data_IF_886108543722
#
_entry.id   IF_886108543722
#
_cell.length_a   1.000
_cell.length_b   1.000
_cell.length_c   1.000
_cell.angle_alpha   90.00
_cell.angle_beta   90.00
_cell.angle_gamma   90.00
#
_symmetry.space_group_name_H-M   'P 1'
#
loop_
_entity.id
_entity.type
_entity.pdbx_description
1 polymer ?
#
# COMPACT_ATOMS: atom_id res chain seq x y z
N UNK A 1 -54.03 -65.12 10.78
CA UNK A 1 -54.74 -65.07 9.15
C UNK A 1 -54.14 -64.14 8.43
N UNK A 2 -53.52 -64.30 7.10
CA UNK A 2 -52.91 -63.57 6.10
C UNK A 2 -51.42 -62.48 6.47
N UNK A 3 -50.48 -63.31 5.59
CA UNK A 3 -49.19 -62.77 5.25
C UNK A 3 -49.32 -61.72 4.54
N UNK A 4 -48.25 -60.60 4.54
CA UNK A 4 -47.69 -59.78 3.30
C UNK A 4 -46.28 -59.44 3.57
N UNK A 5 -45.66 -59.92 2.24
CA UNK A 5 -43.94 -59.64 2.44
C UNK A 5 -43.73 -58.08 1.98
N UNK A 6 -42.77 -57.65 2.26
CA UNK A 6 -42.49 -56.16 1.44
C UNK A 6 -41.14 -56.06 2.00
N UNK A 7 -39.41 -56.44 0.88
CA UNK A 7 -38.48 -56.40 1.01
C UNK A 7 -38.54 -54.56 0.26
N UNK A 8 -38.04 -53.68 0.14
CA UNK A 8 -37.43 -52.44 -0.38
C UNK A 8 -36.06 -52.04 -0.23
N UNK A 9 -35.00 -52.03 -0.89
CA UNK A 9 -34.07 -52.07 -0.80
C UNK A 9 -33.26 -50.52 -0.16
N UNK A 10 -31.91 -50.86 0.37
CA UNK A 10 -31.48 -50.14 0.82
C UNK A 10 -30.75 -48.99 -0.34
N UNK A 11 -30.55 -47.81 0.22
CA UNK A 11 -30.29 -46.65 -0.73
C UNK A 11 -29.51 -45.82 0.07
N UNK A 12 -28.17 -45.64 0.52
CA UNK A 12 -27.80 -44.91 1.23
C UNK A 12 -27.31 -43.14 1.02
N UNK A 13 -27.79 -42.62 1.83
CA UNK A 13 -27.44 -41.36 1.64
C UNK A 13 -26.58 -40.88 2.46
N UNK A 14 -25.18 -41.38 2.28
CA UNK A 14 -23.81 -40.68 2.97
C UNK A 14 -24.16 -38.76 2.84
N UNK A 15 -24.40 -38.02 3.92
CA UNK A 15 -24.19 -36.74 3.96
C UNK A 15 -22.92 -36.50 3.92
N UNK A 16 -21.89 -36.72 2.48
CA UNK A 16 -20.61 -36.00 2.95
C UNK A 16 -21.04 -34.32 2.92
N UNK A 17 -20.21 -33.94 4.55
CA UNK A 17 -20.16 -32.87 4.97
C UNK A 17 -19.10 -32.07 3.88
N UNK A 18 -20.02 -31.10 3.18
CA UNK A 18 -18.70 -30.47 2.93
C UNK A 18 -18.06 -28.92 3.89
N UNK A 19 -16.89 -29.57 4.30
CA UNK A 19 -15.78 -29.20 4.51
C UNK A 19 -15.41 -28.03 3.27
N UNK A 20 -15.98 -27.14 3.06
CA UNK A 20 -15.66 -25.87 2.70
C UNK A 20 -14.04 -25.33 3.05
N UNK A 21 -13.08 -25.14 2.52
CA UNK A 21 -11.76 -24.79 2.78
C UNK A 21 -12.05 -23.36 2.86
N UNK A 22 -12.83 -22.92 4.28
CA UNK A 22 -12.65 -21.75 4.94
C UNK A 22 -11.16 -21.25 4.51
N UNK A 23 -10.44 -20.13 3.67
CA UNK A 23 -9.63 -19.79 3.76
C UNK A 23 -9.34 -18.66 5.45
N UNK A 24 -7.95 -18.38 5.60
CA UNK A 24 -8.07 -17.21 7.06
C UNK A 24 -8.91 -16.52 6.93
N UNK A 25 -10.47 -16.68 8.03
CA UNK A 25 -10.60 -15.46 8.09
C UNK A 25 -10.21 -14.25 8.85
N UNK A 26 -10.18 -13.52 7.89
CA UNK A 26 -9.80 -12.12 8.35
C UNK A 26 -10.40 -11.18 9.89
N UNK A 27 -9.60 -11.39 10.71
CA UNK A 27 -10.32 -10.90 12.08
C UNK A 27 -11.42 -9.55 11.51
N UNK A 28 -12.47 -10.15 11.92
CA UNK A 28 -13.23 -9.35 12.09
C UNK A 28 -13.30 -7.86 12.37
N UNK A 29 -13.13 -6.59 12.03
CA UNK A 29 -13.04 -5.19 12.40
C UNK A 29 -14.32 -4.97 13.12
N UNK A 30 -14.72 -4.20 13.92
CA UNK A 30 -15.27 -3.27 14.73
C UNK A 30 -15.71 -2.78 13.48
N UNK A 31 -17.52 -2.29 13.05
CA UNK A 31 -18.12 -1.77 12.30
C UNK A 31 -17.28 -0.20 11.77
N UNK A 32 -16.32 -0.02 11.81
CA UNK A 32 -15.52 1.21 10.99
C UNK A 32 -16.69 1.75 10.00
N UNK A 33 -16.75 3.24 9.75
CA UNK A 33 -17.04 4.19 8.51
C UNK A 33 -17.02 3.22 7.16
N UNK A 34 -17.75 2.66 6.48
CA UNK A 34 -17.74 2.00 5.20
C UNK A 34 -17.57 2.67 4.03
N UNK A 35 -16.90 2.70 3.17
CA UNK A 35 -16.56 3.41 2.16
C UNK A 35 -17.84 3.95 1.45
N UNK A 36 -19.07 3.29 1.62
CA UNK A 36 -20.77 3.71 0.72
C UNK A 36 -21.26 4.80 2.21
N UNK A 37 -20.69 4.83 3.52
CA UNK A 37 -20.18 5.89 4.32
C UNK A 37 -19.37 7.11 4.18
N UNK A 38 -18.18 6.72 3.93
CA UNK A 38 -17.65 8.17 3.62
C UNK A 38 -18.10 8.65 2.25
N UNK A 39 -18.51 8.24 1.43
CA UNK A 39 -18.96 8.47 0.32
C UNK A 39 -20.22 9.87 0.27
N UNK A 40 -20.99 9.05 0.93
CA UNK A 40 -21.90 9.66 1.50
C UNK A 40 -22.25 11.10 2.44
N UNK A 41 -21.35 10.75 3.06
CA UNK A 41 -20.50 11.87 4.36
C UNK A 41 -19.85 13.06 3.25
N UNK A 42 -18.61 12.75 2.32
CA UNK A 42 -18.29 13.63 1.87
C UNK A 42 -19.28 14.22 0.40
N UNK A 43 -20.14 13.89 0.40
CA UNK A 43 -21.47 14.34 -1.12
C UNK A 43 -21.93 15.33 0.14
N UNK A 44 -22.33 14.79 1.27
CA UNK A 44 -23.05 16.40 1.93
C UNK A 44 -22.09 17.04 2.29
N UNK A 45 -20.85 16.80 2.93
CA UNK A 45 -19.67 18.25 2.95
C UNK A 45 -19.59 18.66 1.41
N UNK A 46 -20.05 18.30 0.76
CA UNK A 46 -19.68 19.25 -0.56
C UNK A 46 -18.32 19.05 -1.56
N UNK A 47 -17.54 17.31 -0.71
CA UNK A 47 -16.31 17.44 -1.22
C UNK A 47 -16.03 16.61 -2.46
N UNK A 48 -17.52 16.54 -3.20
CA UNK A 48 -17.42 16.14 -4.69
C UNK A 48 -18.62 15.40 -4.78
N UNK A 49 -19.31 15.80 -6.23
CA UNK A 49 -20.87 16.00 -6.47
C UNK A 49 -21.35 14.19 -6.53
N UNK A 50 -20.80 12.97 -6.98
CA UNK A 50 -20.53 11.56 -7.68
C UNK A 50 -19.78 10.94 -6.33
N UNK A 51 -20.08 10.09 -6.76
CA UNK A 51 -19.44 8.96 -5.83
C UNK A 51 -18.12 8.60 -7.25
N UNK A 52 -16.74 8.60 -6.72
CA UNK A 52 -15.80 8.56 -7.69
C UNK A 52 -15.62 7.06 -8.44
N UNK A 53 -16.16 6.48 -7.92
CA UNK A 53 -16.46 4.89 -8.50
C UNK A 53 -17.63 4.56 -9.33
N UNK A 54 -18.39 5.62 -9.39
CA UNK A 54 -20.25 5.31 -10.40
C UNK A 54 -19.65 5.35 -12.25
N UNK A 55 -19.91 4.14 -12.28
CA UNK A 55 -20.07 4.46 -13.88
C UNK A 55 -21.87 4.27 -14.32
N UNK A 56 -21.82 4.88 -15.73
CA UNK A 56 -23.07 5.04 -16.45
C UNK A 56 -23.67 3.93 -17.54
N UNK A 57 -24.40 3.46 -17.57
CA UNK A 57 -25.00 2.58 -18.49
C UNK A 57 -24.50 2.26 -19.96
N UNK A 58 -24.02 3.36 -20.89
CA UNK A 58 -22.86 3.39 -21.00
C UNK A 58 -21.27 3.27 -21.61
N UNK A 59 -20.66 2.96 -19.95
CA UNK A 59 -19.88 2.33 -19.89
C UNK A 59 -19.80 1.15 -19.54
N UNK A 60 -21.06 0.63 -18.99
CA UNK A 60 -21.19 -0.69 -18.56
C UNK A 60 -21.37 -1.48 -19.75
N UNK A 61 -22.10 -0.87 -20.91
CA UNK A 61 -22.05 -1.68 -22.43
C UNK A 61 -21.16 -1.84 -23.13
N UNK A 62 -20.33 -0.87 -22.71
CA UNK A 62 -19.21 -1.34 -23.55
C UNK A 62 -18.10 -1.86 -23.15
N UNK A 63 -17.83 -1.79 -22.16
CA UNK A 63 -17.01 -2.59 -21.45
C UNK A 63 -17.46 -4.26 -21.57
N UNK A 64 -19.00 -4.57 -21.61
CA UNK A 64 -19.08 -5.69 -21.59
C UNK A 64 -19.32 -6.63 -23.32
N UNK A 65 -18.98 -4.97 -24.24
CA UNK A 65 -19.30 -5.15 -25.41
C UNK A 65 -17.95 -6.14 -26.06
N UNK A 66 -16.51 -4.86 -25.10
CA UNK A 66 -15.37 -5.38 -25.65
C UNK A 66 -14.53 -6.52 -24.85
N UNK A 67 -14.63 -6.25 -23.36
CA UNK A 67 -13.83 -6.97 -22.65
C UNK A 67 -14.97 -8.33 -22.22
N UNK A 68 -16.01 -8.87 -22.28
CA UNK A 68 -16.93 -9.63 -21.99
C UNK A 68 -17.11 -10.26 -20.68
N UNK A 69 -18.39 -10.90 -20.45
CA UNK A 69 -18.07 -11.34 -19.04
C UNK A 69 -17.52 -13.12 -18.74
N UNK A 70 -17.47 -13.34 -20.11
CA UNK A 70 -16.75 -14.72 -19.61
C UNK A 70 -15.03 -15.01 -19.71
N UNK A 71 -14.46 -16.01 -19.38
CA UNK A 71 -12.87 -16.39 -19.25
C UNK A 71 -12.39 -16.24 -18.17
N UNK A 72 -11.10 -16.49 -17.56
CA UNK A 72 -10.41 -16.33 -16.14
C UNK A 72 -10.53 -14.79 -15.94
N UNK A 73 -10.38 -14.55 -14.87
CA UNK A 73 -10.65 -13.21 -13.96
C UNK A 73 -9.10 -12.37 -14.50
N UNK A 74 -8.16 -13.10 -14.93
CA UNK A 74 -6.77 -12.51 -15.13
C UNK A 74 -6.72 -12.06 -16.95
N UNK A 75 -7.75 -13.01 -17.77
CA UNK A 75 -7.44 -12.73 -18.95
C UNK A 75 -8.58 -11.18 -19.62
N UNK A 76 -9.82 -11.75 -18.33
CA UNK A 76 -10.76 -10.53 -18.61
C UNK A 76 -9.98 -9.20 -18.26
N UNK A 77 -8.99 -8.81 -17.33
CA UNK A 77 -7.98 -7.83 -16.47
C UNK A 77 -7.56 -7.41 -17.69
N UNK A 78 -6.87 -8.39 -18.60
CA UNK A 78 -5.78 -8.00 -19.59
C UNK A 78 -6.41 -7.60 -20.26
N UNK A 79 -7.64 -7.68 -20.88
CA UNK A 79 -8.47 -7.55 -22.11
C UNK A 79 -9.01 -5.85 -21.75
N UNK A 80 -9.46 -5.39 -20.33
CA UNK A 80 -9.63 -4.42 -19.81
C UNK A 80 -8.51 -3.39 -19.75
N UNK A 81 -7.05 -3.51 -19.46
CA UNK A 81 -6.31 -2.99 -19.49
C UNK A 81 -5.75 -2.14 -21.44
N UNK A 82 -6.03 -3.61 -21.79
CA UNK A 82 -6.04 -3.17 -23.58
C UNK A 82 -7.09 -1.81 -23.89
N UNK A 83 -8.48 -2.27 -23.15
CA UNK A 83 -9.39 -1.34 -23.53
C UNK A 83 -9.64 -0.03 -23.23
N UNK A 84 -8.74 0.14 -22.12
CA UNK A 84 -8.47 1.35 -21.49
C UNK A 84 -7.29 1.81 -22.30
N UNK A 85 -6.34 1.52 -22.72
CA UNK A 85 -4.65 1.70 -23.35
C UNK A 85 -5.65 2.19 -24.82
N UNK A 86 -5.70 1.04 -25.43
CA UNK A 86 -5.96 1.07 -26.99
C UNK A 86 -7.36 1.88 -27.14
N UNK A 87 -8.04 1.05 -26.99
CA UNK A 87 -9.83 1.01 -27.94
C UNK A 87 -10.43 3.08 -26.86
N UNK A 88 -9.93 2.43 -25.47
CA UNK A 88 -10.93 4.17 -24.84
C UNK A 88 -9.68 5.31 -24.98
N UNK A 89 -8.05 4.62 -25.24
CA UNK A 89 -7.43 5.48 -25.76
C UNK A 89 -6.92 6.69 -24.64
N UNK A 90 -7.08 6.23 -23.11
CA UNK A 90 -7.14 7.12 -22.15
C UNK A 90 -5.69 7.25 -22.00
N UNK A 91 -5.60 8.54 -21.59
CA UNK A 91 -4.57 9.77 -22.02
C UNK A 91 -4.02 10.28 -20.37
N UNK A 92 -2.79 9.75 -19.87
CA UNK A 92 -2.04 10.39 -18.54
C UNK A 92 -2.30 11.70 -18.49
N UNK A 93 -2.89 12.43 -17.81
CA UNK A 93 -3.06 14.10 -17.17
C UNK A 93 -2.57 14.28 -15.68
N UNK A 94 -0.92 14.51 -15.56
CA UNK A 94 -0.78 14.99 -14.23
C UNK A 94 -1.77 15.55 -13.34
N UNK A 95 -2.40 15.77 -12.44
CA UNK A 95 -2.82 16.89 -11.48
C UNK A 95 -4.36 16.90 -12.13
N UNK A 96 -4.86 16.06 -12.64
CA UNK A 96 -6.38 15.83 -13.02
C UNK A 96 -6.64 15.09 -12.39
N UNK A 97 -7.26 14.50 -11.41
CA UNK A 97 -8.00 13.61 -10.46
C UNK A 97 -9.14 13.75 -10.99
N UNK A 98 -9.89 12.50 -11.62
CA UNK A 98 -11.19 12.62 -11.94
C UNK A 98 -12.48 11.15 -11.00
N UNK A 99 -13.44 10.97 -11.27
CA UNK A 99 -13.73 10.21 -10.91
C UNK A 99 -13.70 8.80 -11.88
N UNK A 100 -14.16 8.00 -12.02
CA UNK A 100 -14.36 6.84 -13.01
C UNK A 100 -15.32 7.29 -14.10
N UNK A 101 -16.27 7.93 -13.51
CA UNK A 101 -17.27 8.52 -15.22
C UNK A 101 -16.59 10.11 -15.41
N UNK A 102 -16.09 10.69 -14.80
CA UNK A 102 -15.35 11.60 -15.68
C UNK A 102 -14.03 11.42 -16.40
N UNK A 103 -13.25 10.64 -15.71
CA UNK A 103 -12.48 10.16 -16.81
C UNK A 103 -12.32 9.32 -17.73
N UNK A 104 -13.57 8.35 -17.91
CA UNK A 104 -14.07 7.66 -19.28
C UNK A 104 -14.33 8.51 -20.09
N UNK A 105 -15.50 9.79 -19.68
CA UNK A 105 -15.47 10.36 -20.81
C UNK A 105 -14.70 11.51 -21.30
N UNK A 106 -13.78 11.99 -20.73
CA UNK A 106 -12.19 12.87 -20.91
C UNK A 106 -11.96 12.32 -21.64
N UNK A 107 -11.48 11.23 -21.47
CA UNK A 107 -10.19 9.65 -21.95
C UNK A 107 -9.32 10.40 -21.23
N UNK A 108 -9.31 10.53 -20.13
CA UNK A 108 -7.66 11.23 -19.53
C UNK A 108 -7.93 11.73 -17.63
N UNK A 109 -6.88 11.60 -17.04
CA UNK A 109 -7.06 11.82 -15.69
C UNK A 109 -5.36 11.26 -15.62
N UNK A 110 -5.25 11.35 -14.01
CA UNK A 110 -3.90 11.13 -13.41
C UNK A 110 -3.89 9.22 -12.77
N UNK A 111 -3.44 8.69 -12.08
CA UNK A 111 -2.95 7.54 -11.47
C UNK A 111 -4.41 6.94 -10.56
N UNK A 112 -4.68 8.12 -9.76
CA UNK A 112 -6.14 8.31 -9.36
C UNK A 112 -7.19 7.49 -9.82
N UNK A 113 -7.16 8.56 -10.71
CA UNK A 113 -8.67 8.59 -11.81
C UNK A 113 -8.50 7.29 -12.37
N UNK A 114 -6.88 6.77 -13.18
CA UNK A 114 -7.52 5.32 -13.93
C UNK A 114 -7.60 4.13 -13.18
N UNK A 115 -6.86 4.07 -11.90
CA UNK A 115 -7.11 3.35 -10.93
C UNK A 115 -8.81 2.94 -10.64
N UNK A 116 -9.33 4.08 -10.03
CA UNK A 116 -11.14 3.67 -9.77
C UNK A 116 -11.74 3.69 -11.19
N UNK A 117 -11.32 3.95 -11.93
CA UNK A 117 -11.90 3.57 -13.98
C UNK A 117 -11.74 2.49 -13.62
N UNK A 118 -10.53 1.50 -13.77
CA UNK A 118 -9.98 0.36 -13.87
C UNK A 118 -11.26 -0.38 -12.79
N UNK A 119 -10.63 -0.25 -11.57
CA UNK A 119 -11.69 -0.57 -10.45
C UNK A 119 -13.18 -0.78 -10.36
N UNK A 120 -13.60 -0.13 -10.81
CA UNK A 120 -15.11 0.03 -11.38
C UNK A 120 -15.69 -0.83 -12.23
N UNK A 121 -15.20 -0.47 -13.61
CA UNK A 121 -15.34 -1.64 -14.75
C UNK A 121 -14.59 -2.98 -14.49
N UNK A 122 -13.70 -3.42 -14.02
CA UNK A 122 -13.79 -4.32 -12.75
C UNK A 122 -14.71 -5.42 -12.40
N UNK A 123 -14.96 -4.51 -11.56
CA UNK A 123 -16.41 -4.86 -10.36
C UNK A 123 -17.58 -5.09 -10.89
N UNK A 124 -18.03 -4.47 -11.84
CA UNK A 124 -18.64 -4.27 -13.16
C UNK A 124 -18.79 -5.86 -13.77
N UNK A 125 -17.64 -6.08 -14.04
CA UNK A 125 -17.45 -7.61 -14.86
C UNK A 125 -17.67 -9.22 -13.65
N UNK A 126 -17.33 -8.61 -12.82
CA UNK A 126 -17.75 -9.81 -11.40
C UNK A 126 -16.14 -9.79 -11.34
N UNK A 127 -15.42 -9.19 -11.27
CA UNK A 127 -13.67 -9.24 -11.70
C UNK A 127 -13.65 -8.90 -10.10
N UNK A 128 -12.87 -9.75 -8.83
CA UNK A 128 -12.49 -9.31 -7.53
C UNK A 128 -11.58 -8.40 -7.53
N UNK A 129 -11.26 -7.11 -7.66
CA UNK A 129 -10.36 -6.29 -7.47
C UNK A 129 -10.13 -5.39 -6.43
N UNK A 130 -9.13 -5.08 -6.24
CA UNK A 130 -8.48 -4.22 -4.34
C UNK A 130 -7.60 -3.15 -4.89
N UNK A 131 -7.28 -1.49 -4.19
CA UNK A 131 -6.47 -1.07 -4.53
C UNK A 131 -5.54 -1.05 -3.94
N UNK A 132 -3.54 -0.78 -4.39
CA UNK A 132 -2.88 -1.23 -3.90
C UNK A 132 -1.96 0.18 -3.84
N UNK A 133 -0.97 0.43 -2.74
CA UNK A 133 -0.82 1.49 -2.14
C UNK A 133 0.66 1.35 -2.72
N UNK A 134 1.05 2.10 -3.80
CA UNK A 134 2.04 2.18 -4.30
C UNK A 134 3.35 3.43 -3.48
N UNK A 135 4.09 2.71 -2.58
CA UNK A 135 5.21 3.98 -1.99
C UNK A 135 6.20 4.00 -2.93
N UNK A 136 6.54 3.25 -3.68
CA UNK A 136 8.09 3.31 -4.77
C UNK A 136 7.68 4.44 -6.40
N UNK A 137 7.11 4.88 -6.32
CA UNK A 137 6.96 5.72 -7.42
C UNK A 137 7.43 7.82 -6.36
N UNK A 138 8.41 7.88 -6.79
CA UNK A 138 8.80 9.28 -6.95
C UNK A 138 7.64 9.93 -7.31
N UNK A 139 7.62 11.24 -6.56
CA UNK A 139 7.04 12.42 -6.91
C UNK A 139 6.51 13.18 -5.46
N UNK A 140 7.57 13.53 -4.72
CA UNK A 140 7.77 14.63 -3.98
C UNK A 140 8.30 15.79 -5.25
N UNK A 141 7.21 16.54 -5.57
CA UNK A 141 7.50 17.88 -6.00
C UNK A 141 7.55 18.77 -5.07
N UNK A 142 8.80 19.16 -4.97
CA UNK A 142 9.78 20.20 -4.41
C UNK A 142 8.91 21.95 -5.23
N UNK A 143 8.07 22.75 -3.99
CA UNK A 143 7.72 23.70 -4.34
C UNK A 143 8.35 24.60 -3.07
N UNK A 144 8.99 25.65 -3.69
CA UNK A 144 9.54 26.96 -2.50
C UNK A 144 9.95 26.27 -1.02
N UNK A 145 10.61 25.17 -0.84
CA UNK A 145 11.01 24.67 0.49
C UNK A 145 10.07 23.68 0.93
N UNK A 146 9.07 23.23 0.01
CA UNK A 146 7.57 22.61 0.55
C UNK A 146 7.61 21.02 -0.35
N UNK A 147 7.72 20.22 0.80
CA UNK A 147 7.66 18.92 -0.26
C UNK A 147 5.83 18.20 -0.21
N UNK A 148 5.56 18.21 -1.46
CA UNK A 148 4.27 17.62 -1.81
C UNK A 148 4.44 16.55 -1.92
N UNK A 149 2.73 15.71 -1.28
CA UNK A 149 2.61 14.37 -2.02
C UNK A 149 1.34 13.85 -2.91
N UNK A 150 1.47 13.68 -4.17
CA UNK A 150 1.10 12.96 -4.69
C UNK A 150 0.68 11.54 -4.61
N UNK A 151 -0.42 10.72 -4.26
CA UNK A 151 -0.18 9.61 -4.12
C UNK A 151 -0.50 9.24 -5.53
N UNK A 152 -0.30 7.79 -5.10
CA UNK A 152 0.41 6.76 -6.40
C UNK A 152 -0.45 5.75 -5.98
N UNK A 153 -1.34 5.01 -6.68
CA UNK A 153 -2.49 3.66 -6.77
C UNK A 153 -2.37 3.01 -7.65
N UNK A 154 -2.62 1.73 -7.85
CA UNK A 154 -2.87 0.45 -8.73
C UNK A 154 -3.62 -0.47 -8.55
N UNK A 155 -4.15 -0.69 -9.27
CA UNK A 155 -5.49 -2.35 -9.17
C UNK A 155 -4.61 -3.55 -8.87
N UNK A 156 -4.73 -4.21 -8.04
CA UNK A 156 -4.60 -5.48 -7.44
C UNK A 156 -5.62 -6.81 -7.89
N UNK A 157 -5.16 -7.80 -8.35
CA UNK A 157 -5.89 -9.18 -7.87
C UNK A 157 -5.13 -10.08 -7.63
N UNK A 158 -6.05 -11.18 -6.99
CA UNK A 158 -5.42 -12.73 -6.28
C UNK A 158 -4.96 -12.21 -5.20
N UNK A 159 -3.73 -13.15 -4.65
CA UNK A 159 -3.12 -13.43 -3.60
C UNK A 159 -1.77 -13.96 -4.04
N UNK A 160 -0.86 -13.40 -2.66
CA UNK A 160 0.63 -14.05 -2.66
C UNK A 160 1.79 -13.61 -3.75
N UNK A 161 2.44 -14.44 -4.06
CA UNK A 161 3.57 -14.34 -5.07
C UNK A 161 2.74 -13.96 -6.72
N UNK A 162 1.40 -14.63 -7.10
CA UNK A 162 0.93 -14.33 -8.33
C UNK A 162 0.07 -13.43 -8.60
N UNK A 163 0.20 -12.70 -7.90
CA UNK A 163 -1.13 -11.39 -7.53
C UNK A 163 -1.09 -10.87 -9.06
N UNK A 164 -1.61 -10.03 -9.35
CA UNK A 164 -1.43 -9.50 -10.45
C UNK A 164 -1.45 -7.91 -10.32
N UNK A 165 -0.71 -6.74 -10.07
CA UNK A 165 -0.81 -5.84 -10.09
C UNK A 165 -0.61 -5.12 -11.12
N UNK A 166 -1.92 -4.53 -11.76
CA UNK A 166 -1.98 -3.55 -13.08
C UNK A 166 -1.61 -1.54 -12.63
N UNK A 167 -0.64 -1.46 -13.43
CA UNK A 167 -0.57 0.28 -12.88
C UNK A 167 -1.01 0.87 -14.49
N UNK A 168 -0.85 2.10 -14.90
CA UNK A 168 -1.34 3.19 -15.85
C UNK A 168 0.18 2.57 -16.60
N UNK A 169 1.78 3.03 -15.31
CA UNK A 169 2.96 3.16 -16.15
C UNK A 169 3.63 1.87 -16.43
N UNK A 170 3.13 0.74 -16.36
CA UNK A 170 4.00 -0.48 -16.77
C UNK A 170 2.46 -1.68 -16.45
N UNK A 171 2.92 -2.53 -17.62
CA UNK A 171 2.58 -3.49 -17.83
C UNK A 171 3.76 -4.49 -17.83
N UNK A 172 4.11 -4.93 -16.28
CA UNK A 172 5.38 -5.33 -16.14
C UNK A 172 4.89 -6.72 -14.78
N UNK A 173 5.08 -7.72 -15.11
CA UNK A 173 4.85 -8.76 -13.31
C UNK A 173 6.42 -8.76 -12.58
N UNK A 174 6.18 -7.24 -12.17
CA UNK A 174 7.58 -6.99 -11.10
C UNK A 174 6.74 -7.79 -10.27
N UNK A 175 6.95 -9.29 -9.38
CA UNK A 175 6.85 -9.45 -8.33
C UNK A 175 6.98 -8.77 -6.99
N UNK A 176 8.02 -7.66 -7.19
CA UNK A 176 8.06 -6.19 -6.19
C UNK A 176 6.71 -5.00 -5.82
N UNK A 177 5.92 -5.69 -7.10
CA UNK A 177 4.28 -4.92 -6.53
C UNK A 177 3.25 -5.84 -5.60
N UNK A 178 3.84 -7.34 -5.43
CA UNK A 178 3.25 -7.78 -4.23
C UNK A 178 4.11 -7.47 -3.12
N UNK A 179 4.75 -6.66 -3.14
CA UNK A 179 5.36 -5.76 -2.09
C UNK A 179 4.27 -4.88 -1.73
N UNK A 180 3.29 -3.89 -1.93
CA UNK A 180 2.43 -3.24 -1.96
C UNK A 180 1.75 -3.27 -1.07
N UNK A 181 1.66 -2.37 -0.35
CA UNK A 181 0.14 -2.34 0.94
C UNK A 181 -1.42 -2.04 0.35
N UNK A 182 -1.71 -3.43 0.49
CA UNK A 182 -3.15 -3.36 0.24
C UNK A 182 -4.12 -2.71 0.77
N UNK A 183 -5.34 -1.56 0.27
CA UNK A 183 -5.82 -0.76 1.26
C UNK A 183 -7.34 -0.96 0.52
N UNK A 184 -8.07 -1.03 1.71
CA UNK A 184 -9.32 -0.23 1.64
C UNK A 184 -9.91 0.47 0.65
N UNK A 185 -11.01 0.54 0.31
CA UNK A 185 -11.58 1.57 -0.66
C UNK A 185 -11.84 2.93 -0.03
N UNK A 186 -11.92 2.94 1.54
CA UNK A 186 -12.27 4.12 2.24
C UNK A 186 -10.83 4.82 1.97
N UNK A 187 -9.80 4.18 2.33
CA UNK A 187 -8.39 4.76 2.43
C UNK A 187 -8.02 5.04 0.44
N UNK A 188 -8.63 4.67 -0.36
CA UNK A 188 -8.52 4.96 -1.86
C UNK A 188 -8.99 6.54 -2.13
N UNK A 189 -10.27 5.96 -1.62
CA UNK A 189 -11.21 7.43 -1.55
C UNK A 189 -10.55 8.75 -0.42
N UNK A 190 -9.80 8.40 0.45
CA UNK A 190 -9.15 9.04 1.08
C UNK A 190 -7.72 9.62 0.21
N UNK A 191 -7.11 9.75 -0.37
CA UNK A 191 -6.32 9.15 -1.06
C UNK A 191 -6.39 10.31 -2.65
N UNK A 192 -8.04 9.86 -3.25
CA UNK A 192 -8.74 10.16 -4.09
C UNK A 192 -8.44 12.25 -3.37
N UNK A 193 -9.63 11.93 -2.59
CA UNK A 193 -9.80 13.20 -1.52
C UNK A 193 -8.48 14.17 -1.69
N UNK A 194 -7.39 13.62 -1.12
CA UNK A 194 -6.34 14.30 -1.07
C UNK A 194 -5.56 15.06 -1.87
N UNK A 195 -6.03 14.74 -3.26
CA UNK A 195 -5.95 14.99 -4.36
C UNK A 195 -6.20 16.17 -5.03
N UNK A 196 -7.43 15.54 -4.51
CA UNK A 196 -8.25 16.99 -5.67
C UNK A 196 -7.82 18.21 -4.34
N UNK A 197 -7.88 17.72 -3.08
CA UNK A 197 -7.56 19.14 -2.07
C UNK A 197 -5.94 19.83 -2.65
N UNK A 198 -5.08 18.49 -3.17
CA UNK A 198 -3.93 19.26 -3.72
C UNK A 198 -4.07 19.99 -4.75
N UNK A 199 -4.58 19.57 -5.70
CA UNK A 199 -4.87 19.95 -6.78
C UNK A 199 -5.53 21.62 -6.47
N UNK A 200 -6.82 21.83 -5.85
CA UNK A 200 -7.64 23.55 -5.07
C UNK A 200 -6.27 24.15 -4.21
N UNK A 201 -5.40 23.59 -4.07
CA UNK A 201 -4.42 24.16 -2.87
C UNK A 201 -3.44 24.94 -3.89
N UNK A 202 -2.98 23.82 -5.13
CA UNK A 202 -2.34 24.03 -6.20
C UNK A 202 -3.04 25.70 -7.11
N UNK A 203 -4.30 25.51 -7.31
CA UNK A 203 -4.98 26.49 -7.64
C UNK A 203 -5.45 27.88 -6.69
N UNK A 204 -4.81 27.94 -6.01
CA UNK A 204 -4.79 28.95 -4.39
C UNK A 204 -5.89 28.94 -3.91
N UNK A 205 -6.96 27.82 -3.97
CA UNK A 205 -8.21 27.78 -3.11
C UNK A 205 -7.52 27.09 -2.04
N UNK A 206 -6.88 27.78 -0.52
CA UNK A 206 -6.21 27.09 0.44
C UNK A 206 -7.78 26.36 1.36
N UNK A 207 -8.74 27.54 1.37
CA UNK A 207 -9.62 26.69 2.33
C UNK A 207 -10.75 25.70 2.06
N UNK A 208 -11.27 25.42 0.77
CA UNK A 208 -11.33 24.00 0.04
C UNK A 208 -10.55 22.75 -0.04
N UNK A 209 -9.38 23.12 0.16
CA UNK A 209 -8.26 21.98 0.31
C UNK A 209 -8.16 21.76 1.54
N UNK A 210 -8.25 22.88 2.89
CA UNK A 210 -7.90 22.59 4.18
C UNK A 210 -9.52 21.81 4.58
N UNK A 211 -10.72 22.17 4.24
CA UNK A 211 -12.15 21.43 4.27
C UNK A 211 -11.58 19.66 4.15
N UNK A 212 -11.09 19.72 2.71
CA UNK A 212 -11.04 18.49 2.11
C UNK A 212 -10.15 17.68 3.11
N UNK A 213 -8.72 18.23 3.35
CA UNK A 213 -7.97 17.14 4.19
C UNK A 213 -8.46 16.69 5.31
N UNK A 214 -8.95 18.21 5.90
CA UNK A 214 -9.12 17.70 7.68
C UNK A 214 -10.29 16.73 7.68
N UNK A 215 -11.48 16.99 7.03
CA UNK A 215 -12.32 15.75 6.62
C UNK A 215 -11.72 14.70 6.44
N UNK A 216 -10.73 14.01 5.19
CA UNK A 216 -10.18 13.02 5.00
C UNK A 216 -9.80 12.46 6.55
N UNK A 217 -8.53 13.22 6.92
CA UNK A 217 -8.00 13.33 8.09
C UNK A 217 -8.47 12.41 9.13
N UNK A 218 -9.54 13.12 9.50
CA UNK A 218 -10.10 12.30 11.03
C UNK A 218 -11.34 11.46 10.63
N UNK A 219 -10.98 10.90 9.48
CA UNK A 219 -11.82 9.23 9.04
C UNK A 219 -10.67 8.42 8.70
N UNK A 220 -9.76 9.04 8.18
CA UNK A 220 -8.21 8.05 7.89
C UNK A 220 -7.56 8.66 8.69
N UNK A 221 -6.76 8.47 9.58
CA UNK A 221 -5.60 9.18 10.40
C UNK A 221 -4.11 8.45 10.03
N UNK A 222 -4.34 7.05 9.28
CA UNK A 222 -3.34 6.12 8.92
C UNK A 222 -3.01 6.52 7.23
N UNK A 223 -3.15 7.81 6.86
CA UNK A 223 -3.01 7.94 5.40
C UNK A 223 -1.78 9.15 5.95
N UNK A 224 -0.65 8.87 5.60
CA UNK A 224 0.72 9.65 5.74
C UNK A 224 0.41 10.89 4.65
N UNK A 225 -0.14 11.20 3.41
CA UNK A 225 -0.24 12.02 2.63
C UNK A 225 -0.97 13.53 3.06
N UNK A 226 -1.83 12.76 3.81
CA UNK A 226 -3.30 13.94 4.51
C UNK A 226 -2.16 14.84 5.47
N UNK A 227 -1.44 13.86 6.54
CA UNK A 227 -0.89 14.69 7.25
C UNK A 227 0.28 15.63 6.87
N UNK A 228 1.11 15.37 5.69
CA UNK A 228 1.73 15.70 5.47
C UNK A 228 1.49 17.18 4.28
N UNK A 229 0.19 16.86 3.68
CA UNK A 229 0.13 17.75 2.65
C UNK A 229 -1.29 18.91 4.18
N UNK A 230 -1.53 18.87 4.62
CA UNK A 230 -2.24 19.74 5.56
C UNK A 230 -1.41 20.57 6.18
N UNK A 231 -0.43 19.94 6.65
CA UNK A 231 1.38 20.77 6.92
C UNK A 231 1.49 21.62 6.69
N UNK A 232 1.88 21.15 5.03
CA UNK A 232 2.24 22.01 3.85
C UNK A 232 1.44 23.34 3.78
N UNK A 233 -0.10 22.72 3.80
CA UNK A 233 -1.13 23.67 3.54
C UNK A 233 -1.20 24.50 4.45
N UNK A 234 -0.93 24.79 5.76
CA UNK A 234 -0.98 25.55 6.88
C UNK A 234 -0.02 26.22 6.83
N UNK A 235 1.45 25.60 6.76
CA UNK A 235 2.33 26.92 6.43
C UNK A 235 2.08 27.68 5.01
N UNK A 236 1.72 27.11 4.29
CA UNK A 236 1.52 28.28 3.18
C UNK A 236 0.48 29.58 3.76
N UNK A 237 -0.21 29.18 4.30
CA UNK A 237 -1.31 30.09 5.26
C UNK A 237 -0.57 30.78 5.91
N UNK A 238 0.46 30.82 6.42
CA UNK A 238 1.18 31.42 7.70
C UNK A 238 1.13 30.98 8.82
N UNK A 239 0.03 29.85 8.96
CA UNK A 239 -0.22 29.03 10.35
C UNK A 239 0.71 27.98 10.73
N UNK A 240 1.96 28.38 10.61
CA UNK A 240 3.16 27.81 11.11
C UNK A 240 2.86 26.70 12.76
N UNK A 241 2.34 27.11 13.75
CA UNK A 241 2.40 26.78 14.94
C UNK A 241 1.19 25.28 14.55
N UNK A 242 0.18 25.90 13.81
CA UNK A 242 -0.74 24.63 13.97
C UNK A 242 0.09 23.61 12.76
N UNK A 243 0.50 24.09 12.00
CA UNK A 243 0.98 23.01 10.79
C UNK A 243 2.34 22.05 11.65
N UNK A 244 2.96 22.58 12.27
CA UNK A 244 3.68 22.05 13.19
C UNK A 244 3.34 20.94 13.81
N UNK A 245 1.97 21.48 14.46
CA UNK A 245 1.20 20.17 15.38
C UNK A 245 0.32 19.13 14.50
N UNK A 246 0.21 19.75 13.15
CA UNK A 246 -0.42 18.56 12.47
C UNK A 246 0.62 17.57 11.69
N UNK A 247 2.00 18.08 11.44
CA UNK A 247 2.91 17.28 11.76
C UNK A 247 4.07 16.78 12.06
N UNK A 248 3.66 17.09 13.83
CA UNK A 248 4.08 15.95 14.65
C UNK A 248 3.36 14.95 15.13
N UNK A 249 2.06 14.89 14.42
CA UNK A 249 1.27 13.54 14.97
C UNK A 249 1.24 13.18 13.60
N UNK A 250 1.65 13.15 12.40
CA UNK A 250 2.25 12.64 11.75
C UNK A 250 3.40 12.04 11.61
N UNK A 251 4.24 12.70 12.00
CA UNK A 251 5.64 12.31 12.46
C UNK A 251 5.11 10.63 13.42
N UNK A 252 4.22 11.29 14.74
CA UNK A 252 4.46 9.86 15.57
C UNK A 252 3.23 8.68 15.38
N UNK A 253 2.80 8.94 14.16
CA UNK A 253 1.64 7.97 13.58
C UNK A 253 3.26 6.99 12.35
N UNK A 254 3.92 7.93 11.43
CA UNK A 254 4.76 7.54 10.49
C UNK A 254 5.99 8.24 11.15
N UNK A 255 6.78 7.34 11.75
CA UNK A 255 7.74 7.63 12.65
C UNK A 255 9.46 8.00 11.61
N UNK A 256 9.29 7.51 10.66
CA UNK A 256 10.32 6.91 9.59
C UNK A 256 9.98 7.48 7.99
N UNK A 257 8.61 8.36 7.77
CA UNK A 257 8.80 8.57 6.92
C UNK A 257 9.22 10.64 7.05
N UNK A 258 9.91 10.74 5.99
CA UNK A 258 11.21 11.77 6.16
C UNK A 258 10.85 12.93 5.77
N UNK A 259 9.95 13.14 4.54
CA UNK A 259 9.06 14.60 4.24
C UNK A 259 8.04 14.68 5.49
N UNK A 260 7.70 14.14 6.09
CA UNK A 260 7.26 14.69 7.70
C UNK A 260 7.88 15.58 8.34
N UNK A 261 9.15 15.19 8.73
CA UNK A 261 10.14 15.86 9.22
C UNK A 261 10.77 17.27 8.73
N UNK A 262 11.46 17.05 6.84
CA UNK A 262 11.69 18.24 6.27
C UNK A 262 10.07 19.64 6.76
N UNK A 263 8.97 18.65 6.61
CA UNK A 263 7.95 19.84 6.53
C UNK A 263 7.71 20.78 8.08
N UNK A 264 8.50 19.62 8.73
CA UNK A 264 8.01 20.01 10.45
C UNK A 264 9.37 21.17 11.13
N UNK A 265 10.20 20.83 10.32
CA UNK A 265 11.70 21.28 10.41
C UNK A 265 11.33 22.91 9.92
N UNK A 266 10.70 22.98 8.61
CA UNK A 266 10.32 24.00 8.16
C UNK A 266 9.12 25.18 8.69
N UNK A 267 8.25 24.34 9.23
CA UNK A 267 6.91 25.12 10.43
C UNK A 267 7.62 25.28 11.47
N UNK A 268 8.61 24.62 12.18
CA UNK A 268 9.22 25.22 13.41
C UNK A 268 9.95 26.28 13.36
N UNK A 269 10.35 26.29 12.44
CA UNK A 269 11.71 27.24 12.13
C UNK A 269 10.52 28.71 11.55
N UNK A 270 9.66 29.06 10.91
CA UNK A 270 8.95 29.74 10.49
C UNK A 270 8.07 30.29 11.70
N UNK A 271 7.95 29.30 12.36
CA UNK A 271 7.41 29.38 14.18
C UNK A 271 8.10 30.06 15.12
N UNK A 272 9.24 30.31 14.58
CA UNK A 272 10.77 30.92 15.67
C UNK A 272 10.99 29.57 17.19
N UNK A 273 10.77 28.72 16.78
CA UNK A 273 11.28 27.31 17.68
C UNK A 273 12.16 26.83 16.85
N UNK A 274 13.73 27.44 17.05
CA UNK A 274 14.11 27.22 16.79
C UNK A 274 15.34 25.53 17.30
N UNK A 275 15.02 25.96 18.66
CA UNK A 275 15.49 24.61 19.23
C UNK A 275 14.78 23.24 18.92
N UNK A 276 13.09 23.47 18.58
CA UNK A 276 12.52 22.03 18.39
C UNK A 276 13.31 21.53 16.68
N UNK A 277 13.17 22.68 15.88
CA UNK A 277 13.92 22.61 14.57
C UNK A 277 15.25 21.63 14.61
N UNK A 278 15.80 21.99 15.55
CA UNK A 278 17.27 20.98 15.51
C UNK A 278 16.92 20.20 16.32
N UNK A 279 15.95 19.70 17.56
CA UNK A 279 16.21 18.40 17.70
C UNK A 279 15.08 17.43 16.55
N UNK A 280 14.09 18.09 15.33
CA UNK A 280 13.32 17.68 14.52
C UNK A 280 14.76 16.95 13.63
N UNK A 281 15.74 18.02 13.00
CA UNK A 281 16.68 17.20 12.41
C UNK A 281 17.56 16.79 12.77
N UNK A 282 17.93 16.52 14.30
CA UNK A 282 18.87 15.42 14.47
C UNK A 282 17.92 13.96 14.90
N UNK A 283 17.14 13.83 14.99
CA UNK A 283 15.85 12.91 14.29
C UNK A 283 15.57 12.00 13.10
N UNK A 284 15.55 12.94 12.32
CA UNK A 284 15.58 12.92 10.68
C UNK A 284 17.37 12.03 10.41
N UNK A 285 18.01 12.95 11.03
CA UNK A 285 19.45 12.46 10.62
C UNK A 285 19.52 10.82 11.13
N UNK A 286 19.31 10.76 12.53
CA UNK A 286 19.29 9.22 13.05
C UNK A 286 18.40 7.93 11.94
N UNK A 287 17.50 8.92 11.31
CA UNK A 287 16.32 7.81 10.05
C UNK A 287 17.51 7.25 8.97
N UNK A 288 17.58 8.69 8.58
CA UNK A 288 19.13 8.43 7.79
C UNK A 288 20.05 6.85 7.63
N UNK A 289 20.48 7.42 8.71
CA UNK A 289 21.32 6.35 9.96
C UNK A 289 20.82 5.13 10.20
N UNK A 290 19.99 4.67 9.89
CA UNK A 290 18.82 3.96 10.31
C UNK A 290 18.02 3.02 9.08
N UNK A 291 17.90 3.61 8.12
CA UNK A 291 17.89 3.12 6.99
C UNK A 291 17.94 1.92 6.31
N UNK A 292 16.79 0.71 6.75
CA UNK A 292 16.93 -0.93 6.24
C UNK A 292 18.22 -0.74 4.93
N UNK A 293 17.67 -0.15 4.29
CA UNK A 293 18.05 -1.03 2.66
C UNK A 293 19.56 -0.41 2.75
N UNK A 294 20.25 0.80 3.33
CA UNK A 294 21.61 1.55 3.67
C UNK A 294 22.00 0.71 4.50
N UNK A 295 21.48 -0.08 5.70
CA UNK A 295 22.21 -0.69 6.50
C UNK A 295 22.34 -2.12 6.19
N UNK A 296 21.79 -2.68 5.40
CA UNK A 296 21.08 -3.76 4.89
C UNK A 296 23.27 -3.75 3.88
N UNK A 297 22.86 -2.93 2.44
CA UNK A 297 23.63 -2.69 2.23
C UNK A 297 24.98 -2.83 2.55
N UNK A 298 25.73 -1.81 3.49
CA UNK A 298 26.57 -1.45 4.22
C UNK A 298 27.03 -2.76 4.98
N UNK A 299 25.95 -4.00 5.92
CA UNK A 299 26.77 -4.93 6.24
C UNK A 299 26.79 -5.69 5.16
N UNK A 300 26.72 -6.03 4.41
CA UNK A 300 26.77 -6.83 2.89
C UNK A 300 28.06 -6.57 2.58
N UNK A 301 28.73 -5.27 2.63
CA UNK A 301 29.94 -4.83 1.80
C UNK A 301 30.93 -4.98 3.22
N UNK A 302 30.67 -4.84 4.30
CA UNK A 302 31.52 -5.81 5.50
C UNK A 302 31.45 -7.04 5.71
N UNK A 303 30.37 -7.72 5.39
CA UNK A 303 30.70 -9.15 5.27
C UNK A 303 31.33 -9.60 4.56
N UNK A 304 31.57 -8.97 3.01
CA UNK A 304 32.74 -9.08 1.74
C UNK A 304 33.80 -8.75 2.23
N UNK A 305 34.38 -7.80 2.95
CA UNK A 305 35.60 -6.95 3.81
C UNK A 305 35.70 -8.49 4.68
N UNK A 306 35.06 -8.95 5.31
CA UNK A 306 35.47 -10.00 6.13
C UNK A 306 35.60 -9.58 7.94
N UNK A 307 35.01 -8.43 7.36
CA UNK A 307 34.58 -7.52 9.23
C UNK A 307 32.84 -8.01 9.06
N UNK A 308 32.79 -9.19 10.02
CA UNK A 308 31.64 -10.28 9.77
C UNK A 308 31.11 -9.39 11.69
N UNK A 309 31.67 -9.04 12.37
CA UNK A 309 31.40 -7.95 13.88
C UNK A 309 30.71 -6.62 12.89
N UNK A 310 31.48 -5.95 12.23
CA UNK A 310 30.94 -5.08 11.92
C UNK A 310 29.36 -4.87 10.80
N UNK A 311 29.36 -6.63 10.48
CA UNK A 311 28.59 -6.65 9.50
C UNK A 311 27.30 -6.95 10.05
N UNK A 312 27.14 -7.63 11.42
CA UNK A 312 26.03 -8.22 12.27
C UNK A 312 25.60 -6.71 12.69
N UNK A 313 26.65 -5.92 13.77
CA UNK A 313 25.71 -4.75 14.17
C UNK A 313 25.07 -4.33 12.97
N UNK A 314 25.39 -3.76 11.71
CA UNK A 314 24.66 -3.23 10.86
C UNK A 314 23.07 -4.19 10.19
N UNK A 315 23.22 -4.91 10.44
CA UNK A 315 22.22 -6.18 10.03
C UNK A 315 21.27 -6.18 10.80
N UNK A 316 22.06 -6.04 12.42
CA UNK A 316 21.01 -6.35 13.70
C UNK A 316 20.18 -5.01 13.68
N UNK A 317 20.95 -3.94 13.44
CA UNK A 317 20.19 -2.65 13.39
C UNK A 317 18.92 -2.82 12.35
N UNK A 318 19.34 -3.41 10.98
CA UNK A 318 18.42 -3.09 9.77
C UNK A 318 17.47 -4.63 10.16
N UNK A 319 17.42 -5.26 11.13
CA UNK A 319 16.43 -6.58 11.18
C UNK A 319 15.40 -5.75 12.75
N UNK A 320 16.04 -4.54 13.51
CA UNK A 320 15.10 -4.17 14.63
C UNK A 320 14.48 -3.48 13.98
N UNK A 321 14.62 -2.76 12.52
CA UNK A 321 13.94 -2.03 11.90
C UNK A 321 12.57 -2.43 10.54
N UNK A 322 13.28 -3.39 10.33
CA UNK A 322 12.42 -5.08 9.50
C UNK A 322 12.20 -6.03 9.95
N UNK A 323 11.29 -6.20 11.57
CA UNK A 323 11.50 -7.53 11.90
C UNK A 323 11.36 -9.18 11.23
N UNK A 324 9.96 -8.62 10.05
CA UNK A 324 9.50 -10.17 9.44
C UNK A 324 10.31 -9.86 8.06
N UNK A 325 11.51 -9.42 7.80
CA UNK A 325 12.19 -9.47 6.56
C UNK A 325 13.43 -10.74 6.66
N UNK A 326 12.14 -11.67 5.90
CA UNK A 326 13.06 -13.13 5.68
C UNK A 326 14.77 -12.68 5.02
N UNK A 327 15.01 -11.64 4.39
CA UNK A 327 16.26 -11.79 3.72
C UNK A 327 17.31 -11.12 4.82
N UNK A 328 16.78 -9.84 5.69
CA UNK A 328 17.67 -9.45 6.93
C UNK A 328 18.05 -10.84 7.72
N UNK A 329 16.68 -11.46 7.90
CA UNK A 329 16.82 -12.78 8.92
C UNK A 329 17.71 -13.98 8.44
N UNK A 330 18.36 -14.36 6.95
CA UNK A 330 18.47 -15.05 5.98
C UNK A 330 20.28 -14.50 6.23
N UNK A 331 20.62 -13.31 6.43
CA UNK A 331 21.83 -12.56 6.37
C UNK A 331 22.27 -12.56 7.58
N UNK A 332 21.53 -12.11 8.45
CA UNK A 332 21.74 -12.60 10.15
C UNK A 332 22.56 -13.89 10.09
N UNK A 333 21.83 -15.01 9.98
CA UNK A 333 22.22 -16.64 9.65
C UNK A 333 23.90 -16.59 9.27
N UNK A 334 24.09 -16.00 7.88
CA UNK A 334 25.53 -15.76 7.45
C UNK A 334 26.37 -15.38 8.03
N UNK A 335 26.36 -14.26 8.51
CA UNK A 335 26.98 -13.03 9.36
C UNK A 335 27.27 -13.80 10.80
N UNK A 336 26.39 -14.14 11.30
CA UNK A 336 26.78 -14.63 12.88
C UNK A 336 27.30 -16.18 12.62
N UNK A 337 27.28 -17.07 11.97
CA UNK A 337 27.98 -18.30 11.57
C UNK A 337 29.39 -18.00 11.66
N UNK A 338 29.62 -16.90 10.11
CA UNK A 338 30.86 -16.77 9.98
C UNK A 338 31.58 -15.72 10.91
N UNK A 339 31.17 -15.24 11.67
CA UNK A 339 31.53 -14.65 13.28
C UNK A 339 31.92 -15.35 13.92
N UNK A 340 31.24 -16.99 13.65
CA UNK A 340 31.55 -18.08 15.27
C UNK A 340 30.34 -17.70 16.03
N UNK A 341 29.58 -17.09 15.50
CA UNK A 341 28.22 -17.16 16.63
C UNK A 341 27.62 -18.22 16.49
N UNK A 342 27.16 -19.01 16.84
CA UNK A 342 26.72 -20.06 16.59
C UNK A 342 25.38 -20.46 16.86
N UNK A 343 24.84 -20.00 18.42
CA UNK A 343 24.01 -20.00 19.02
C UNK A 343 22.69 -19.23 18.42
N UNK A 344 23.32 -17.74 17.86
CA UNK A 344 22.78 -16.45 17.32
C UNK A 344 22.38 -16.64 15.56
N UNK A 345 23.70 -17.77 15.51
CA UNK A 345 23.30 -18.24 14.18
C UNK A 345 22.06 -18.88 13.80
N UNK A 346 21.54 -19.45 14.91
CA UNK A 346 20.40 -20.62 15.02
C UNK A 346 19.38 -20.38 15.21
N UNK A 347 18.92 -19.40 15.88
CA UNK A 347 18.16 -18.59 16.24
C UNK A 347 17.51 -17.39 14.98
N UNK A 348 18.50 -17.11 14.95
CA UNK A 348 18.40 -16.25 13.68
C UNK A 348 17.79 -17.54 11.96
N UNK A 349 18.09 -18.89 12.01
CA UNK A 349 17.13 -19.29 11.21
C UNK A 349 16.18 -19.72 11.56
N UNK A 350 15.90 -19.92 13.38
CA UNK A 350 14.50 -20.47 13.58
C UNK A 350 13.51 -19.36 13.10
N UNK A 351 13.87 -18.05 13.00
CA UNK A 351 13.53 -16.74 12.75
C UNK A 351 12.98 -17.04 10.82
N UNK A 352 13.93 -17.66 10.26
CA UNK A 352 13.76 -17.53 8.90
C UNK A 352 12.70 -19.11 8.35
N UNK A 353 12.77 -19.97 9.20
CA UNK A 353 11.52 -20.65 9.00
C UNK A 353 10.33 -20.31 9.48
N UNK A 354 10.14 -19.48 10.31
CA UNK A 354 9.00 -18.89 11.09
C UNK A 354 8.31 -18.23 9.94
N UNK A 355 9.29 -17.22 9.24
CA UNK A 355 9.30 -16.33 8.55
C UNK A 355 8.40 -16.51 6.83
N UNK A 356 9.51 -18.08 6.66
CA UNK A 356 9.39 -18.79 5.32
C UNK A 356 9.10 -20.24 5.37
N UNK A 357 8.58 -20.96 6.00
CA UNK A 357 8.84 -22.21 6.39
C UNK A 357 8.23 -23.60 4.95
N UNK A 358 9.03 -23.12 4.09
CA UNK A 358 8.84 -24.07 2.99
C UNK A 358 9.80 -23.44 1.72
N UNK A 359 10.53 -22.06 2.21
CA UNK A 359 11.48 -21.03 1.20
C UNK A 359 12.25 -21.71 0.66
N UNK A 360 12.83 -21.60 -0.25
CA UNK A 360 14.00 -21.83 -1.64
C UNK A 360 15.38 -21.32 -0.38
N UNK A 361 15.36 -20.58 0.56
CA UNK A 361 16.03 -19.76 1.06
C UNK A 361 16.91 -20.58 2.69
N UNK A 362 15.81 -20.97 3.00
CA UNK A 362 15.78 -22.60 4.24
C UNK A 362 16.98 -23.29 3.01
N UNK A 363 16.33 -24.36 2.84
CA UNK A 363 17.21 -24.96 1.83
C UNK A 363 19.01 -24.99 1.07
N UNK A 364 18.56 -23.53 1.12
CA UNK A 364 20.21 -23.00 0.26
C UNK A 364 20.98 -22.62 1.77
N UNK A 365 20.44 -21.78 3.14
CA UNK A 365 21.24 -21.93 3.96
C UNK A 365 21.75 -23.04 4.53
N UNK A 366 20.84 -24.55 4.73
CA UNK A 366 20.86 -25.69 5.13
C UNK A 366 22.56 -26.10 4.26
N UNK A 367 22.37 -25.89 2.99
CA UNK A 367 23.38 -26.61 1.83
C UNK A 367 24.67 -25.63 2.16
N UNK A 368 24.61 -24.25 2.37
CA UNK A 368 25.84 -23.37 2.75
C UNK A 368 26.49 -23.65 4.35
N UNK A 369 25.71 -24.14 5.51
CA UNK A 369 25.87 -24.46 6.37
C UNK A 369 25.15 -25.88 7.37
N UNK A 370 25.77 -27.02 6.87
CA UNK A 370 25.52 -27.79 6.92
C UNK A 370 25.29 -28.25 8.98
N UNK A 371 25.61 -27.51 9.88
CA UNK A 371 25.53 -27.43 11.34
C UNK A 371 23.97 -26.82 11.69
N UNK A 372 23.35 -26.33 11.06
CA UNK A 372 22.55 -25.49 11.33
C UNK A 372 21.04 -26.99 11.31
N UNK A 373 20.53 -26.95 12.39
CA UNK A 373 19.80 -27.88 13.14
C UNK A 373 20.13 -29.23 13.44
N UNK A 374 21.40 -29.16 14.08
CA UNK A 374 22.02 -30.07 15.01
C UNK A 374 22.25 -29.69 15.95
N UNK A 375 22.00 -28.33 16.10
CA UNK A 375 21.63 -27.89 17.59
C UNK A 375 20.14 -27.71 18.01
#
# INVERSE_FOLDING_TARGET
MRWAWGRVFLVGAWLVGAAGCAGPERPARAPGVTAPDLVREARAAGLFAEDPLAIDDTMKADVERVVGRFGAPEERLRRLSRYLRDDLAFRYARSLSLTARAGFSTRAGDCVSYTLLFVALARHLDVPVYFVYVRKVEGHYEQNGSFFLSSHVAVGHGSGPMALVMDFAREAPDWTLSLYNTIDDGTALALYGNNLAVDAMQAGRLDEAEVSMRFWLARRPNVVELHNNLGVLLNRAGRHEEALAVLRRGIEVFPRYEPLYTNAIRAARAAGKHAEALALVGRAEALEEGDPLLLLASGLSLYQAGDYGGAAQRLERAGLVLPDNVVIAAWLVRVYLAAGRREDGQGAFDRVKKLAPSGTLERDLRREFPELGAL
#
